data_IF_340200808709
#
_entry.id   IF_340200808709
#
_cell.length_a   1.000
_cell.length_b   1.000
_cell.length_c   1.000
_cell.angle_alpha   90.00
_cell.angle_beta   90.00
_cell.angle_gamma   90.00
#
_symmetry.space_group_name_H-M   'P 1'
#
loop_
_entity.id
_entity.type
_entity.pdbx_description
1 polymer ?
#
# COMPACT_ATOMS: atom_id res chain seq x y z
N UNK A 1 13.96 1.95 -26.85
CA UNK A 1 12.75 1.30 -25.88
C UNK A 1 13.29 -0.48 -25.57
N UNK A 2 13.64 -0.39 -24.54
CA UNK A 2 14.38 -1.90 -24.34
C UNK A 2 12.63 -2.56 -24.62
N UNK A 3 12.72 -4.17 -25.42
CA UNK A 3 11.26 -4.98 -25.40
C UNK A 3 11.10 -5.46 -24.47
N UNK A 4 10.46 -5.17 -23.83
CA UNK A 4 9.72 -5.74 -22.62
C UNK A 4 9.12 -7.26 -23.08
N UNK A 5 9.71 -8.33 -23.95
CA UNK A 5 9.81 -9.16 -24.26
C UNK A 5 9.81 -10.46 -23.04
N UNK A 6 8.67 -10.75 -22.43
CA UNK A 6 8.68 -11.87 -21.72
C UNK A 6 8.89 -13.30 -22.20
N UNK A 7 10.04 -14.11 -21.83
CA UNK A 7 10.28 -15.81 -22.36
C UNK A 7 9.53 -16.47 -21.20
N UNK A 8 8.53 -17.45 -21.62
CA UNK A 8 7.70 -18.75 -20.79
C UNK A 8 8.05 -19.96 -21.13
N UNK A 9 8.45 -20.50 -20.26
CA UNK A 9 8.83 -22.42 -20.71
C UNK A 9 7.72 -22.81 -21.46
N UNK A 10 7.91 -23.84 -22.18
CA UNK A 10 6.48 -24.84 -22.91
C UNK A 10 5.96 -25.39 -21.17
N UNK A 11 4.33 -25.18 -21.67
CA UNK A 11 3.85 -26.63 -20.12
C UNK A 11 4.01 -27.87 -20.83
N UNK A 12 3.92 -28.90 -19.70
CA UNK A 12 4.47 -29.80 -19.82
C UNK A 12 2.87 -30.98 -20.58
N UNK A 13 2.83 -31.95 -21.44
CA UNK A 13 1.56 -32.62 -21.59
C UNK A 13 1.00 -33.05 -20.11
N UNK A 14 -0.42 -33.37 -19.99
CA UNK A 14 -1.01 -33.70 -19.16
C UNK A 14 -1.00 -32.46 -17.83
N UNK A 15 -1.11 -31.47 -18.26
CA UNK A 15 -1.80 -30.38 -16.80
C UNK A 15 -3.43 -30.78 -16.62
N UNK A 16 -3.85 -31.12 -15.73
CA UNK A 16 -4.78 -31.54 -15.27
C UNK A 16 -6.03 -31.25 -15.69
N UNK A 17 -6.84 -31.90 -16.63
CA UNK A 17 -8.21 -31.44 -16.59
C UNK A 17 -9.04 -30.72 -15.92
N UNK A 18 -9.55 -29.37 -15.70
CA UNK A 18 -10.17 -29.18 -14.41
C UNK A 18 -11.76 -28.89 -14.88
N UNK A 19 -12.56 -28.26 -14.27
CA UNK A 19 -14.12 -28.40 -14.12
C UNK A 19 -13.77 -26.58 -15.29
N UNK A 20 -12.96 -25.92 -14.98
CA UNK A 20 -13.19 -24.44 -15.31
C UNK A 20 -11.57 -24.42 -16.15
N UNK A 21 -10.61 -23.90 -17.38
CA UNK A 21 -9.60 -24.22 -17.73
C UNK A 21 -8.30 -23.42 -17.02
N UNK A 22 -9.18 -22.05 -16.64
CA UNK A 22 -7.80 -21.12 -15.51
C UNK A 22 -8.79 -21.37 -13.91
N UNK A 23 -7.49 -21.28 -12.94
CA UNK A 23 -8.03 -21.15 -11.61
C UNK A 23 -8.85 -20.08 -11.14
N UNK A 24 -8.37 -18.49 -11.47
CA UNK A 24 -8.41 -17.16 -11.06
C UNK A 24 -9.44 -16.93 -11.94
N UNK A 25 -10.55 -15.76 -11.45
CA UNK A 25 -11.66 -15.32 -12.39
C UNK A 25 -11.03 -14.75 -13.61
N UNK A 26 -9.87 -13.79 -13.59
CA UNK A 26 -9.43 -13.02 -14.74
C UNK A 26 -8.88 -14.44 -15.99
N UNK A 27 -8.25 -15.02 -15.82
CA UNK A 27 -7.24 -16.26 -16.47
C UNK A 27 -9.21 -16.57 -17.29
N UNK A 28 -10.29 -16.72 -16.25
CA UNK A 28 -11.02 -17.66 -17.16
C UNK A 28 -12.22 -16.30 -17.92
N UNK A 29 -11.73 -14.77 -17.40
CA UNK A 29 -12.27 -13.97 -18.19
C UNK A 29 -11.61 -13.62 -19.68
N UNK A 30 -9.83 -13.87 -19.84
CA UNK A 30 -9.50 -13.74 -20.82
C UNK A 30 -9.97 -15.27 -21.91
N UNK A 31 -10.02 -16.01 -21.31
CA UNK A 31 -10.85 -17.39 -22.39
C UNK A 31 -11.78 -17.26 -22.63
N UNK A 32 -12.71 -16.55 -21.75
CA UNK A 32 -14.06 -15.93 -22.33
C UNK A 32 -14.04 -15.15 -23.51
N UNK A 33 -13.02 -13.95 -23.53
CA UNK A 33 -13.28 -13.17 -24.14
C UNK A 33 -12.77 -13.77 -25.56
N UNK A 34 -11.66 -14.64 -25.79
CA UNK A 34 -10.94 -15.15 -26.82
C UNK A 34 -11.95 -16.06 -27.15
N UNK A 35 -12.76 -16.95 -26.65
CA UNK A 35 -13.71 -17.54 -27.40
C UNK A 35 -15.10 -16.74 -27.77
N UNK A 36 -15.67 -15.66 -27.38
CA UNK A 36 -16.48 -14.79 -27.89
C UNK A 36 -15.92 -14.41 -29.09
N UNK A 37 -14.68 -14.36 -29.41
CA UNK A 37 -14.50 -13.63 -30.41
C UNK A 37 -13.79 -14.62 -31.43
N UNK A 38 -14.19 -15.55 -31.42
CA UNK A 38 -13.84 -17.09 -32.47
C UNK A 38 -14.64 -16.95 -33.13
N UNK A 39 -14.61 -17.22 -34.91
CA UNK A 39 -15.47 -17.36 -35.89
C UNK A 39 -16.22 -19.15 -35.89
N UNK A 40 -15.22 -20.07 -34.90
CA UNK A 40 -15.45 -21.17 -35.38
C UNK A 40 -15.15 -22.51 -34.19
N UNK A 41 -16.29 -22.48 -33.36
CA UNK A 41 -16.22 -22.92 -32.03
C UNK A 41 -15.46 -25.01 -31.66
N UNK A 42 -15.27 -24.83 -32.71
CA UNK A 42 -14.57 -26.61 -33.21
C UNK A 42 -13.35 -26.25 -33.13
N UNK A 43 -12.78 -25.31 -33.65
CA UNK A 43 -11.81 -25.07 -34.10
C UNK A 43 -10.70 -24.49 -32.60
N UNK A 44 -11.87 -23.92 -31.86
CA UNK A 44 -11.35 -23.84 -30.01
C UNK A 44 -11.41 -25.00 -29.56
N UNK A 45 -12.68 -26.01 -29.80
CA UNK A 45 -12.18 -27.57 -28.67
C UNK A 45 -11.29 -27.91 -29.41
N UNK A 46 -10.60 -28.14 -30.76
CA UNK A 46 -9.18 -28.24 -31.04
C UNK A 46 -8.13 -27.90 -30.29
N UNK A 47 -7.96 -26.59 -30.36
CA UNK A 47 -6.95 -26.00 -29.46
C UNK A 47 -6.55 -26.01 -28.32
N UNK A 48 -7.97 -26.03 -27.99
CA UNK A 48 -7.98 -26.58 -26.46
C UNK A 48 -7.59 -28.26 -26.23
N UNK A 49 -7.07 -29.15 -26.52
CA UNK A 49 -7.14 -30.39 -26.90
C UNK A 49 -5.33 -30.44 -26.80
N UNK A 50 -4.85 -29.24 -27.57
CA UNK A 50 -3.44 -29.08 -28.00
C UNK A 50 -3.17 -28.14 -27.64
N UNK A 51 -3.61 -27.29 -26.05
CA UNK A 51 -3.28 -26.73 -24.66
C UNK A 51 -2.65 -27.69 -23.96
N UNK A 52 -3.99 -28.81 -23.74
CA UNK A 52 -3.44 -29.69 -22.31
C UNK A 52 -2.41 -30.92 -23.46
N UNK A 53 -2.46 -31.29 -24.40
CA UNK A 53 -1.02 -32.10 -24.76
C UNK A 53 0.17 -31.47 -24.83
N UNK A 54 0.06 -30.20 -24.39
CA UNK A 54 1.35 -29.49 -24.50
C UNK A 54 2.26 -29.49 -25.67
N UNK A 55 1.47 -28.87 -26.79
CA UNK A 55 1.87 -29.04 -28.17
C UNK A 55 2.24 -27.60 -28.57
N UNK A 56 2.36 -26.77 -27.43
CA UNK A 56 2.51 -25.31 -27.69
C UNK A 56 3.77 -25.26 -26.99
N UNK A 57 5.04 -24.87 -27.49
CA UNK A 57 6.25 -24.68 -27.12
C UNK A 57 6.90 -23.37 -26.16
N UNK A 58 7.77 -22.73 -26.01
CA UNK A 58 8.28 -21.96 -25.58
C UNK A 58 7.20 -20.51 -25.81
N UNK A 59 6.39 -19.89 -24.79
CA UNK A 59 5.77 -18.45 -24.85
C UNK A 59 6.31 -17.05 -24.84
N UNK A 60 6.43 -16.79 -26.03
CA UNK A 60 6.83 -14.94 -25.62
C UNK A 60 5.96 -13.98 -25.98
N UNK A 61 5.46 -13.41 -25.06
CA UNK A 61 4.58 -12.09 -24.89
C UNK A 61 5.73 -10.74 -24.81
N UNK A 62 4.80 -9.83 -25.37
CA UNK A 62 5.48 -8.54 -25.49
C UNK A 62 4.00 -7.70 -25.69
N UNK A 63 4.48 -6.36 -25.65
CA UNK A 63 3.35 -5.34 -26.09
C UNK A 63 2.41 -5.84 -27.13
N UNK A 64 0.89 -6.09 -26.93
CA UNK A 64 0.00 -6.18 -28.03
C UNK A 64 0.35 -7.75 -29.13
N UNK A 65 1.07 -8.31 -28.17
CA UNK A 65 1.41 -9.71 -28.70
C UNK A 65 1.78 -11.28 -28.02
N UNK A 66 1.50 -12.40 -28.44
CA UNK A 66 1.52 -13.51 -27.69
C UNK A 66 2.25 -14.19 -28.89
N UNK A 67 3.05 -15.15 -28.44
CA UNK A 67 3.98 -16.00 -29.62
C UNK A 67 4.45 -17.34 -29.50
N UNK A 68 4.57 -18.20 -30.28
CA UNK A 68 5.07 -19.48 -30.19
C UNK A 68 4.94 -20.14 -31.07
N UNK A 69 5.84 -21.09 -31.36
CA UNK A 69 6.03 -22.54 -32.11
C UNK A 69 4.57 -23.38 -31.70
N UNK A 70 3.64 -23.95 -32.31
CA UNK A 70 2.88 -24.77 -31.86
C UNK A 70 2.77 -26.05 -32.80
N UNK A 71 2.72 -27.29 -32.40
CA UNK A 71 3.45 -28.39 -33.31
C UNK A 71 1.54 -28.89 -33.46
N UNK A 72 1.79 -29.68 -34.60
CA UNK A 72 0.53 -30.42 -35.29
C UNK A 72 0.53 -31.13 -34.74
N UNK A 73 -0.80 -32.47 -34.66
CA UNK A 73 -0.85 -33.66 -34.47
C UNK A 73 0.21 -34.48 -35.09
N UNK A 74 0.59 -34.24 -36.08
CA UNK A 74 2.01 -35.00 -36.94
C UNK A 74 3.50 -34.36 -36.37
N UNK A 75 3.24 -33.42 -35.14
CA UNK A 75 4.75 -32.69 -34.83
C UNK A 75 5.21 -31.52 -35.81
N UNK A 76 4.42 -31.03 -36.93
CA UNK A 76 4.98 -30.35 -37.73
C UNK A 76 4.84 -29.35 -37.02
N UNK A 77 5.88 -27.96 -36.96
CA UNK A 77 5.98 -26.91 -36.34
C UNK A 77 5.44 -25.73 -37.05
N UNK A 78 4.59 -24.95 -36.52
CA UNK A 78 4.08 -23.45 -37.24
C UNK A 78 4.10 -22.41 -35.82
N UNK A 79 4.62 -21.44 -37.16
CA UNK A 79 4.99 -20.26 -36.62
C UNK A 79 3.64 -19.53 -36.05
N UNK A 80 3.48 -19.52 -34.88
CA UNK A 80 1.50 -18.68 -34.83
C UNK A 80 1.66 -17.41 -33.89
N UNK A 81 1.38 -16.32 -33.87
CA UNK A 81 1.19 -15.26 -33.03
C UNK A 81 -0.29 -14.93 -32.77
N UNK A 82 -0.53 -14.42 -31.98
CA UNK A 82 -1.94 -13.76 -31.97
C UNK A 82 -1.66 -12.27 -31.44
N UNK A 83 -2.52 -10.95 -32.33
CA UNK A 83 -2.23 -9.41 -31.93
C UNK A 83 -3.15 -9.56 -31.20
N UNK A 84 -2.77 -8.67 -30.41
CA UNK A 84 -4.08 -7.97 -29.49
C UNK A 84 -3.94 -6.17 -29.21
N UNK A 85 -5.20 -5.47 -29.34
CA UNK A 85 -5.16 -4.56 -29.47
C UNK A 85 -4.32 -3.56 -27.59
N UNK A 86 -3.32 -2.90 -27.83
CA UNK A 86 -3.07 -2.50 -26.87
C UNK A 86 -4.02 -1.32 -26.17
N UNK A 87 -4.25 -0.99 -25.06
CA UNK A 87 -4.65 -0.15 -24.14
C UNK A 87 -4.34 1.12 -24.64
N UNK A 88 -5.03 2.45 -25.13
CA UNK A 88 -4.27 3.58 -24.84
C UNK A 88 -3.92 4.51 -23.87
N UNK A 89 -3.20 5.10 -24.15
CA UNK A 89 -2.72 6.13 -23.01
C UNK A 89 -3.69 6.33 -21.88
N UNK A 90 -4.96 7.03 -22.83
CA UNK A 90 -6.20 7.89 -21.73
C UNK A 90 -6.92 6.43 -21.13
N UNK A 91 -6.58 5.01 -21.56
CA UNK A 91 -7.53 3.89 -21.20
C UNK A 91 -6.04 3.23 -19.75
N UNK A 92 -4.94 3.63 -19.73
CA UNK A 92 -3.69 3.20 -19.00
C UNK A 92 -4.16 4.44 -17.42
N UNK A 93 -3.94 5.49 -18.28
CA UNK A 93 -3.90 6.33 -17.07
C UNK A 93 -5.32 6.14 -16.34
N UNK A 94 -6.53 5.88 -17.03
CA UNK A 94 -7.91 6.02 -16.03
C UNK A 94 -7.56 4.47 -14.64
N UNK A 95 -6.84 3.83 -15.30
CA UNK A 95 -6.80 1.84 -14.45
C UNK A 95 -5.93 2.35 -13.81
N UNK A 96 -4.86 3.14 -13.95
CA UNK A 96 -3.34 3.20 -12.97
C UNK A 96 -4.09 4.14 -11.78
N UNK A 97 -4.77 5.69 -13.03
CA UNK A 97 -5.84 5.72 -10.87
C UNK A 97 -6.46 5.34 -9.89
N UNK A 98 -7.04 4.40 -10.80
CA UNK A 98 -8.06 3.25 -10.45
C UNK A 98 -7.40 2.54 -9.47
N UNK A 99 -6.48 2.30 -9.62
CA UNK A 99 -5.52 1.31 -8.95
C UNK A 99 -4.61 2.21 -7.56
N UNK A 100 -4.49 3.03 -7.97
CA UNK A 100 -4.04 4.06 -7.19
C UNK A 100 -4.78 4.07 -6.18
N UNK A 101 -5.93 4.64 -6.43
CA UNK A 101 -6.85 4.96 -5.41
C UNK A 101 -7.25 4.28 -3.84
N UNK A 102 -6.83 3.08 -4.06
CA UNK A 102 -6.51 1.97 -3.10
C UNK A 102 -5.26 1.21 -2.94
N UNK A 103 -4.44 1.69 -1.83
CA UNK A 103 -3.73 1.00 -1.64
C UNK A 103 -4.01 -0.41 -1.55
N UNK A 104 -4.65 -1.16 -1.22
CA UNK A 104 -5.24 -2.72 -1.16
C UNK A 104 -5.21 -3.32 -2.15
N UNK A 105 -5.46 -2.86 -3.60
CA UNK A 105 -5.13 -3.09 -4.97
C UNK A 105 -4.10 -2.74 -5.49
N UNK A 106 -3.15 -2.15 -4.65
CA UNK A 106 -1.28 -2.49 -5.38
C UNK A 106 -1.22 -3.47 -4.84
N UNK A 107 -1.39 -3.64 -3.45
CA UNK A 107 -1.21 -4.83 -2.73
C UNK A 107 -1.11 -6.54 -3.42
N UNK A 108 -2.59 -6.28 -3.71
CA UNK A 108 -3.27 -7.44 -4.34
C UNK A 108 -2.33 -7.67 -5.99
N UNK A 109 -1.94 -6.64 -6.36
CA UNK A 109 -1.07 -6.95 -7.76
C UNK A 109 0.21 -7.03 -7.29
N UNK A 110 0.66 -6.89 -6.57
CA UNK A 110 2.39 -7.10 -6.18
C UNK A 110 2.26 -8.64 -5.30
N UNK A 111 1.02 -9.31 -4.78
CA UNK A 111 0.60 -10.88 -4.64
C UNK A 111 0.35 -11.58 -5.51
N UNK A 112 0.22 -10.71 -6.73
CA UNK A 112 -0.36 -11.67 -8.44
C UNK A 112 -1.52 -12.09 -8.22
N UNK A 113 -2.07 -11.01 -7.62
CA UNK A 113 -3.55 -11.02 -7.50
C UNK A 113 -4.12 -10.17 -8.53
N UNK A 114 -5.14 -10.58 -9.23
CA UNK A 114 -6.20 -8.98 -10.31
C UNK A 114 -7.32 -8.62 -9.47
N UNK A 115 -7.08 -7.65 -8.86
CA UNK A 115 -8.52 -6.69 -7.69
C UNK A 115 -9.59 -7.30 -8.78
N UNK A 116 -10.61 -7.27 -7.38
CA UNK A 116 -12.00 -8.17 -7.96
C UNK A 116 -12.90 -6.93 -8.53
N UNK A 117 -12.67 -5.97 -8.51
CA UNK A 117 -13.46 -4.92 -8.91
C UNK A 117 -13.25 -3.70 -9.77
N UNK A 118 -12.52 -4.95 -10.98
CA UNK A 118 -11.54 -4.14 -11.91
C UNK A 118 -12.30 -3.31 -13.15
N UNK A 119 -13.12 -4.16 -13.20
CA UNK A 119 -14.51 -3.77 -14.12
C UNK A 119 -15.48 -2.17 -13.45
N UNK A 120 -15.10 -1.79 -12.23
CA UNK A 120 -15.30 -0.93 -11.81
C UNK A 120 -14.26 0.60 -12.61
N UNK A 121 -13.31 -0.13 -12.90
CA UNK A 121 -11.98 1.28 -13.82
C UNK A 121 -12.65 1.43 -15.45
N UNK A 122 -13.37 1.09 -15.58
CA UNK A 122 -14.14 1.12 -17.41
C UNK A 122 -13.34 1.32 -18.27
N UNK A 123 -12.20 0.51 -18.09
CA UNK A 123 -10.90 0.00 -19.09
C UNK A 123 -11.09 -0.91 -19.76
N UNK A 124 -11.50 -1.53 -20.63
CA UNK A 124 -11.46 -2.96 -21.49
C UNK A 124 -10.14 -3.60 -21.10
N UNK A 125 -9.86 -4.08 -20.34
CA UNK A 125 -8.68 -4.76 -19.85
C UNK A 125 -8.78 -6.09 -20.84
N UNK A 126 -9.95 -6.35 -21.05
CA UNK A 126 -10.07 -8.01 -22.05
C UNK A 126 -10.02 -7.41 -23.41
N UNK A 127 -9.26 -8.22 -24.48
CA UNK A 127 -9.51 -7.92 -25.64
C UNK A 127 -10.86 -8.33 -25.64
N UNK A 128 -11.42 -7.53 -26.62
CA UNK A 128 -13.26 -7.55 -27.61
C UNK A 128 -12.92 -8.16 -28.60
N UNK A 129 -13.88 -8.77 -29.41
CA UNK A 129 -13.86 -9.60 -30.76
C UNK A 129 -13.57 -8.73 -31.50
N UNK A 130 -13.04 -7.84 -31.66
CA UNK A 130 -12.18 -6.87 -32.84
C UNK A 130 -10.58 -7.17 -32.58
N UNK A 131 -10.56 -6.99 -31.01
CA UNK A 131 -8.97 -7.36 -30.67
C UNK A 131 -8.05 -8.25 -31.04
N UNK A 132 -8.56 -8.81 -31.77
CA UNK A 132 -7.94 -10.13 -32.10
C UNK A 132 -7.21 -10.36 -33.37
N UNK A 133 -5.77 -10.22 -33.70
CA UNK A 133 -5.72 -10.92 -35.23
C UNK A 133 -4.53 -12.05 -34.77
N UNK A 134 -5.41 -13.49 -35.23
CA UNK A 134 -4.40 -14.58 -35.32
C UNK A 134 -3.35 -14.68 -36.64
N UNK A 135 -2.05 -15.15 -36.21
CA UNK A 135 -1.38 -15.12 -37.33
C UNK A 135 -1.04 -16.78 -37.19
N UNK A 136 -0.67 -17.63 -38.22
CA UNK A 136 -0.27 -18.45 -38.68
C UNK A 136 0.23 -18.99 -39.53
N UNK A 137 1.49 -19.58 -39.85
CA UNK A 137 1.78 -20.45 -40.98
C UNK A 137 1.03 -21.97 -41.30
N UNK A 138 -0.29 -22.13 -41.06
CA UNK A 138 -0.33 -23.32 -40.97
C UNK A 138 -1.52 -23.23 -42.30
N UNK A 139 -2.04 -23.96 -43.38
CA UNK A 139 -3.13 -24.02 -44.70
C UNK A 139 -4.63 -24.15 -43.95
N UNK A 140 -4.45 -23.49 -42.45
CA UNK A 140 -6.44 -23.52 -42.19
C UNK A 140 -6.72 -22.23 -42.22
N UNK A 141 -8.15 -21.81 -42.89
CA UNK A 141 -8.34 -20.72 -43.50
C UNK A 141 -8.81 -20.37 -41.78
N UNK A 142 -9.24 -20.80 -40.98
CA UNK A 142 -10.26 -20.57 -39.62
C UNK A 142 -9.71 -19.47 -38.72
N UNK A 143 -10.37 -18.64 -38.10
CA UNK A 143 -9.90 -17.48 -37.16
C UNK A 143 -10.12 -17.07 -36.15
N UNK A 144 -9.88 -17.64 -34.72
CA UNK A 144 -8.23 -18.34 -34.83
C UNK A 144 -8.55 -19.72 -35.18
N UNK A 145 -7.04 -19.90 -35.75
CA UNK A 145 -6.89 -21.54 -36.54
C UNK A 145 -6.60 -22.34 -34.92
N UNK A 146 -6.57 -23.32 -35.53
CA UNK A 146 -6.76 -24.74 -33.93
C UNK A 146 -5.18 -24.32 -33.08
N UNK A 147 -4.05 -23.96 -34.07
CA UNK A 147 -3.02 -23.16 -33.64
C UNK A 147 -3.01 -21.98 -32.64
N UNK A 148 -3.43 -21.00 -32.88
CA UNK A 148 -3.97 -19.39 -32.44
C UNK A 148 -4.65 -19.73 -31.22
N UNK A 149 -5.63 -20.70 -31.15
CA UNK A 149 -6.69 -21.10 -30.19
C UNK A 149 -5.66 -21.66 -28.96
N UNK A 150 -4.61 -22.46 -29.27
CA UNK A 150 -4.25 -23.28 -28.36
C UNK A 150 -2.99 -22.60 -27.48
N UNK A 151 -2.26 -21.60 -28.55
CA UNK A 151 -1.45 -20.61 -27.76
C UNK A 151 -2.52 -19.50 -27.11
N UNK A 152 -3.50 -19.08 -27.43
CA UNK A 152 -4.09 -18.27 -26.54
C UNK A 152 -4.50 -18.97 -25.29
N UNK A 153 -5.06 -20.47 -25.02
CA UNK A 153 -5.58 -20.93 -24.48
C UNK A 153 -4.21 -21.08 -23.19
N UNK A 154 -3.36 -21.38 -23.50
CA UNK A 154 -2.40 -21.67 -22.42
C UNK A 154 -1.69 -20.43 -21.80
N UNK A 155 -1.91 -19.41 -22.59
CA UNK A 155 -1.49 -17.86 -22.25
C UNK A 155 -2.46 -17.54 -20.66
N UNK A 156 -3.52 -18.35 -21.36
CA UNK A 156 -4.37 -18.25 -19.99
C UNK A 156 -3.90 -18.74 -18.58
N UNK A 157 -3.16 -19.72 -18.78
CA UNK A 157 -2.23 -20.50 -18.07
C UNK A 157 -1.62 -19.50 -17.03
N UNK A 158 -0.70 -18.64 -18.63
CA UNK A 158 0.32 -17.42 -17.40
C UNK A 158 -0.44 -16.22 -16.89
N UNK A 159 -1.63 -15.74 -17.36
CA UNK A 159 -2.20 -15.14 -17.15
C UNK A 159 -2.65 -15.54 -15.87
N UNK A 160 -3.36 -16.39 -15.25
CA UNK A 160 -3.78 -17.13 -13.92
C UNK A 160 -2.27 -17.12 -12.70
N UNK A 161 -1.25 -17.27 -13.13
CA UNK A 161 -0.27 -17.34 -12.19
C UNK A 161 0.32 -16.25 -12.01
N UNK A 162 0.20 -15.04 -12.79
CA UNK A 162 0.86 -13.37 -13.22
C UNK A 162 -0.05 -12.81 -13.51
N UNK A 163 -1.06 -11.80 -13.29
CA UNK A 163 -1.38 -10.88 -14.12
C UNK A 163 -1.42 -9.56 -14.74
N UNK A 164 0.53 -9.42 -14.07
CA UNK A 164 1.21 -8.89 -15.50
C UNK A 164 1.35 -9.39 -16.75
N UNK A 165 1.49 -10.38 -16.94
CA UNK A 165 1.34 -10.93 -18.46
C UNK A 165 0.66 -10.36 -19.00
N UNK A 166 -1.25 -10.23 -18.73
CA UNK A 166 -2.13 -9.31 -19.45
C UNK A 166 -2.32 -7.79 -19.59
N UNK A 167 -1.68 -7.19 -18.55
CA UNK A 167 -0.93 -5.94 -18.38
C UNK A 167 0.23 -5.58 -19.53
N UNK A 168 1.23 -6.62 -19.79
CA UNK A 168 2.29 -6.61 -20.84
C UNK A 168 1.84 -7.05 -21.97
N UNK A 169 0.82 -7.57 -21.98
CA UNK A 169 -0.27 -7.89 -23.71
C UNK A 169 -0.79 -6.52 -23.80
N UNK A 170 -1.45 -5.35 -22.91
CA UNK A 170 -2.17 -4.60 -23.25
C UNK A 170 -1.56 -2.88 -23.25
N UNK A 171 0.20 -3.81 -23.08
CA UNK A 171 0.86 -2.63 -23.72
C UNK A 171 1.88 -1.68 -22.55
N UNK A 172 1.63 -2.43 -20.92
CA UNK A 172 2.35 -1.71 -19.79
C UNK A 172 3.56 -3.03 -19.07
N UNK A 173 4.49 -3.26 -19.05
CA UNK A 173 5.30 -3.89 -18.76
C UNK A 173 5.03 -3.62 -16.75
N UNK A 174 5.95 -4.59 -16.21
CA UNK A 174 5.61 -4.33 -15.08
C UNK A 174 6.19 -3.21 -14.31
N UNK A 175 7.74 -3.61 -14.26
CA UNK A 175 8.25 -2.36 -13.77
C UNK A 175 7.82 -0.86 -14.01
N UNK A 176 7.49 -0.89 -15.30
CA UNK A 176 7.11 0.28 -15.64
C UNK A 176 5.59 0.85 -15.28
N UNK A 177 4.88 0.17 -14.82
CA UNK A 177 3.32 0.02 -14.19
C UNK A 177 3.40 0.30 -12.96
N UNK A 178 4.40 -0.72 -12.07
CA UNK A 178 4.71 -0.35 -10.53
C UNK A 178 5.38 1.15 -10.31
N UNK A 179 6.56 1.64 -11.59
CA UNK A 179 6.72 3.06 -11.17
C UNK A 179 5.51 3.96 -11.06
N UNK A 180 4.77 3.70 -12.27
CA UNK A 180 3.61 4.84 -12.31
C UNK A 180 2.78 4.67 -11.08
N UNK A 181 2.36 3.29 -10.60
CA UNK A 181 1.63 3.42 -9.07
C UNK A 181 2.45 3.90 -8.08
N UNK A 182 3.58 3.97 -8.16
CA UNK A 182 4.10 4.15 -7.01
C UNK A 182 4.43 5.88 -7.36
N UNK A 183 4.38 6.76 -8.17
CA UNK A 183 4.00 8.15 -8.28
C UNK A 183 2.91 8.56 -8.24
N UNK A 184 1.76 7.49 -8.71
CA UNK A 184 0.29 8.40 -8.39
C UNK A 184 -0.02 8.00 -6.67
N UNK A 185 0.65 7.11 -5.73
CA UNK A 185 0.43 6.65 -4.74
C UNK A 185 0.97 6.83 -3.28
N UNK A 186 2.40 7.58 -4.16
CA UNK A 186 3.48 8.24 -3.39
C UNK A 186 2.82 9.60 -2.55
N UNK A 187 3.60 10.27 -1.05
CA UNK A 187 3.12 10.84 -0.51
C UNK A 187 3.46 11.94 -1.38
N UNK A 188 2.52 12.89 -1.56
CA UNK A 188 2.11 13.93 -2.17
C UNK A 188 4.16 15.50 -2.15
N UNK A 189 4.19 15.64 -3.42
CA UNK A 189 5.20 16.61 -3.30
C UNK A 189 5.30 17.62 -2.17
N UNK A 190 4.40 18.21 -1.50
CA UNK A 190 4.26 18.61 -0.39
C UNK A 190 4.42 17.88 0.93
N UNK A 191 4.17 16.66 1.27
CA UNK A 191 4.72 15.95 2.03
C UNK A 191 6.06 15.70 1.97
N UNK A 192 6.81 15.47 0.74
CA UNK A 192 8.09 14.89 0.77
C UNK A 192 8.83 16.01 1.15
N UNK A 193 8.39 17.19 0.67
CA UNK A 193 9.11 18.68 1.65
C UNK A 193 9.34 18.29 2.58
N UNK A 194 8.26 18.21 3.81
CA UNK A 194 8.87 17.76 5.08
C UNK A 194 9.58 16.70 5.24
N UNK A 195 9.40 15.72 4.68
CA UNK A 195 10.42 14.78 4.98
C UNK A 195 11.74 14.87 5.27
N UNK A 196 11.94 15.53 3.72
CA UNK A 196 12.96 15.74 3.52
C UNK A 196 13.90 16.56 4.66
N UNK A 197 12.81 17.67 4.62
CA UNK A 197 13.63 18.79 5.80
C UNK A 197 13.51 18.17 7.41
N UNK A 198 12.86 17.49 7.73
CA UNK A 198 13.23 16.44 9.06
C UNK A 198 14.54 15.06 8.94
N UNK A 199 14.50 14.92 7.92
CA UNK A 199 15.81 13.62 7.69
C UNK A 199 16.84 14.83 7.56
N UNK A 200 16.73 16.10 6.92
CA UNK A 200 17.80 17.10 6.87
C UNK A 200 18.25 17.46 8.68
N UNK A 201 17.38 17.90 9.41
CA UNK A 201 17.36 18.51 10.47
C UNK A 201 17.73 17.24 11.35
N UNK A 202 17.61 16.39 11.33
CA UNK A 202 18.29 14.85 12.29
C UNK A 202 19.22 14.68 11.38
N UNK A 203 19.42 14.86 10.44
CA UNK A 203 21.76 14.68 9.78
C UNK A 203 21.99 15.33 10.53
N UNK A 204 21.72 16.37 10.17
CA UNK A 204 22.33 18.08 10.90
C UNK A 204 23.07 17.51 12.57
N UNK A 205 21.66 17.18 13.24
CA UNK A 205 21.80 17.10 14.38
C UNK A 205 22.47 16.05 15.10
N UNK A 206 22.34 15.20 14.17
CA UNK A 206 23.89 13.70 14.17
C UNK A 206 25.06 14.41 13.91
N UNK A 207 25.50 15.27 12.72
CA UNK A 207 26.61 15.89 12.74
C UNK A 207 27.21 16.47 13.69
N UNK A 208 26.63 17.41 14.45
CA UNK A 208 26.44 18.17 15.52
C UNK A 208 26.66 17.14 16.70
N UNK A 209 26.51 15.88 17.38
CA UNK A 209 26.75 14.98 17.39
C UNK A 209 25.66 14.38 19.14
N UNK A 210 24.41 14.98 18.67
CA UNK A 210 23.23 15.02 19.23
C UNK A 210 22.78 13.15 18.66
N UNK A 211 22.21 12.70 20.37
CA UNK A 211 22.14 11.29 19.96
C UNK A 211 20.12 11.14 20.20
N UNK A 212 19.60 11.52 18.24
CA UNK A 212 17.97 11.02 18.52
C UNK A 212 17.71 10.14 19.14
N UNK A 213 16.33 10.51 20.01
CA UNK A 213 15.90 9.38 21.08
C UNK A 213 15.01 8.47 19.66
N UNK A 214 15.00 7.23 20.35
CA UNK A 214 14.32 6.00 19.38
C UNK A 214 12.59 6.52 19.75
N UNK A 215 11.84 6.91 18.78
CA UNK A 215 10.52 7.69 19.34
C UNK A 215 9.96 6.35 18.79
N UNK A 216 8.85 6.11 19.58
CA UNK A 216 7.44 5.43 19.36
C UNK A 216 7.08 5.90 18.05
N UNK A 217 6.14 5.59 17.41
CA UNK A 217 5.06 5.64 15.99
C UNK A 217 4.20 6.90 16.64
N UNK A 218 3.59 6.51 17.65
CA UNK A 218 2.28 7.78 18.56
C UNK A 218 3.50 8.88 18.72
N UNK A 219 4.64 8.67 19.27
CA UNK A 219 5.42 9.61 19.62
C UNK A 219 5.64 10.77 18.83
N UNK A 220 6.24 9.91 17.22
CA UNK A 220 7.04 10.28 16.18
C UNK A 220 5.62 11.41 15.36
N UNK A 221 4.73 10.93 15.56
CA UNK A 221 3.58 11.68 15.09
C UNK A 221 3.18 13.10 15.83
N UNK A 222 2.86 12.64 17.03
CA UNK A 222 2.90 13.96 17.75
C UNK A 222 4.05 14.97 17.92
N UNK A 223 5.03 14.63 17.24
CA UNK A 223 6.64 15.32 17.39
C UNK A 223 6.44 16.32 15.70
N UNK A 224 5.58 15.11 14.57
CA UNK A 224 5.81 15.60 13.16
C UNK A 224 4.20 16.74 13.22
N UNK A 225 3.20 16.86 14.11
CA UNK A 225 2.08 17.64 14.51
C UNK A 225 2.94 19.12 14.79
N UNK A 226 3.54 18.48 16.19
CA UNK A 226 4.09 19.67 16.68
C UNK A 226 4.94 20.43 16.31
N UNK A 227 5.95 19.67 15.04
CA UNK A 227 6.88 20.52 14.70
C UNK A 227 6.29 21.28 13.28
N UNK A 228 5.20 20.59 12.56
CA UNK A 228 4.63 20.96 11.38
C UNK A 228 3.20 20.97 11.06
N UNK A 229 3.02 21.97 11.62
CA UNK A 229 1.40 22.33 12.10
C UNK A 229 0.23 22.12 10.97
N UNK A 230 1.28 21.92 9.53
CA UNK A 230 0.32 22.63 8.62
C UNK A 230 0.09 20.70 8.26
N UNK A 231 0.49 19.90 8.78
CA UNK A 231 0.28 18.79 8.86
C UNK A 231 -0.70 17.69 10.00
N UNK A 232 -1.11 18.30 10.73
CA UNK A 232 -2.03 18.35 11.96
C UNK A 232 -2.99 17.62 11.74
N UNK A 233 -3.63 17.89 10.53
CA UNK A 233 -5.19 17.48 9.90
C UNK A 233 -5.08 16.53 9.71
N UNK A 234 -3.94 16.13 8.36
CA UNK A 234 -3.68 14.92 7.83
C UNK A 234 -3.37 13.40 8.78
N UNK A 235 -2.27 13.79 9.78
CA UNK A 235 -2.06 12.96 11.14
C UNK A 235 -3.17 12.65 11.82
N UNK A 236 -4.45 13.49 12.04
CA UNK A 236 -5.43 13.27 13.03
C UNK A 236 -6.28 12.26 11.99
N UNK A 237 -6.60 12.63 10.95
CA UNK A 237 -7.49 11.57 9.97
C UNK A 237 -6.81 10.53 10.14
N UNK A 238 -5.15 10.17 9.46
CA UNK A 238 -4.88 9.22 9.29
C UNK A 238 -4.62 7.95 10.65
N UNK A 239 -4.60 9.04 12.01
CA UNK A 239 -4.48 8.07 13.23
C UNK A 239 -5.74 7.90 13.90
N UNK A 240 -7.17 8.54 13.42
CA UNK A 240 -8.29 8.25 13.71
C UNK A 240 -8.16 9.55 15.44
N UNK A 241 -7.23 10.36 15.44
CA UNK A 241 -6.96 10.79 17.15
C UNK A 241 -6.95 12.26 16.66
N UNK A 242 -7.84 12.81 17.88
CA UNK A 242 -7.46 14.53 18.37
C UNK A 242 -5.84 14.88 18.95
N UNK A 243 -4.51 15.20 17.81
CA UNK A 243 -3.70 15.90 18.18
C UNK A 243 -3.45 16.78 19.36
N UNK A 244 -4.57 17.82 19.73
CA UNK A 244 -4.16 18.75 20.16
C UNK A 244 -4.13 19.05 21.32
N UNK A 245 -4.21 18.03 22.19
CA UNK A 245 -4.21 17.85 23.38
C UNK A 245 -2.32 16.93 23.68
N UNK A 246 -2.46 15.93 22.45
CA UNK A 246 -0.86 15.44 22.63
C UNK A 246 0.38 16.44 22.21
N UNK A 247 -0.02 17.54 21.05
CA UNK A 247 0.89 17.92 21.29
C UNK A 247 1.06 19.18 21.89
N UNK A 248 0.45 19.67 22.27
CA UNK A 248 0.07 20.34 23.66
C UNK A 248 1.51 19.86 24.75
N UNK A 249 0.84 18.96 25.08
CA UNK A 249 1.75 17.97 25.92
C UNK A 249 3.35 17.60 25.21
N UNK A 250 3.61 17.26 24.23
CA UNK A 250 4.53 17.58 23.45
C UNK A 250 5.36 18.69 23.28
N UNK A 251 4.58 20.17 23.14
CA UNK A 251 5.44 21.30 22.79
C UNK A 251 5.81 22.01 24.43
N UNK A 252 5.33 20.97 25.11
CA UNK A 252 5.48 21.72 26.96
C UNK A 252 6.95 20.81 27.40
N UNK A 253 6.23 19.40 27.11
CA UNK A 253 7.30 18.42 27.67
C UNK A 253 7.91 17.05 26.77
N UNK A 254 8.09 17.74 25.62
CA UNK A 254 8.44 16.24 24.61
C UNK A 254 8.10 14.78 24.97
N UNK A 255 9.01 14.04 24.86
CA UNK A 255 7.93 12.75 25.29
C UNK A 255 7.76 12.16 26.41
N UNK A 256 8.54 12.79 27.46
CA UNK A 256 8.21 12.55 28.65
C UNK A 256 6.44 13.82 29.07
N UNK A 257 6.29 14.78 28.19
CA UNK A 257 5.05 15.47 28.75
C UNK A 257 3.93 14.35 28.16
N UNK A 258 4.20 14.22 27.14
CA UNK A 258 3.36 13.22 25.83
C UNK A 258 3.07 11.62 27.14
N UNK A 259 4.33 11.13 27.55
CA UNK A 259 4.40 10.20 28.69
C UNK A 259 3.24 10.42 29.70
N UNK A 260 2.96 11.19 30.31
CA UNK A 260 2.63 12.00 31.47
C UNK A 260 1.18 12.41 31.25
N UNK A 261 0.82 12.50 29.75
CA UNK A 261 -0.62 12.73 29.35
C UNK A 261 -1.16 11.58 29.14
N UNK A 262 -0.67 10.18 28.74
CA UNK A 262 -1.06 9.04 28.36
C UNK A 262 -1.20 8.16 29.27
N UNK A 263 -0.65 7.97 30.10
CA UNK A 263 0.11 7.26 31.16
C UNK A 263 -0.23 7.91 32.66
N UNK A 264 -0.11 6.39 33.70
CA UNK A 264 -0.16 7.04 35.41
C UNK A 264 0.91 5.78 35.64
N UNK A 265 1.79 6.09 36.20
CA UNK A 265 2.38 5.12 37.08
C UNK A 265 2.59 5.75 39.02
N UNK A 266 2.77 4.76 39.40
CA UNK A 266 3.03 4.63 40.37
C UNK A 266 4.29 4.77 41.48
N UNK A 267 4.40 6.15 41.87
CA UNK A 267 5.93 6.91 42.28
C UNK A 267 6.44 5.61 43.76
N UNK A 268 7.52 5.83 43.71
CA UNK A 268 7.73 4.88 45.06
C UNK A 268 7.99 5.46 46.14
N UNK A 269 7.76 4.75 47.25
CA UNK A 269 7.76 5.86 49.04
C UNK A 269 8.68 6.75 48.88
N UNK A 270 9.96 6.80 48.30
CA UNK A 270 11.12 7.90 48.10
C UNK A 270 10.60 9.25 47.34
N UNK A 271 10.04 9.13 46.13
CA UNK A 271 9.56 10.11 45.27
C UNK A 271 8.48 10.54 45.92
N UNK A 272 7.29 9.44 46.06
CA UNK A 272 5.95 10.09 47.05
C UNK A 272 6.43 11.22 48.11
N UNK A 273 7.47 10.70 49.10
CA UNK A 273 8.20 11.65 50.38
C UNK A 273 8.42 12.80 50.23
N UNK A 274 9.35 12.74 49.16
CA UNK A 274 10.08 13.92 48.09
C UNK A 274 9.05 14.90 47.36
N UNK A 275 7.58 14.33 47.16
CA UNK A 275 6.63 15.01 46.49
C UNK A 275 5.81 15.55 47.62
N UNK A 276 5.78 15.09 48.41
CA UNK A 276 4.62 15.78 49.78
C UNK A 276 5.53 16.59 50.31
N UNK A 277 6.89 16.07 50.84
CA UNK A 277 7.28 17.61 51.20
C UNK A 277 7.51 18.90 50.32
N UNK A 278 7.63 18.71 48.85
CA UNK A 278 7.97 19.62 47.88
C UNK A 278 6.45 20.31 47.48
N UNK A 279 5.20 19.63 48.12
CA UNK A 279 3.57 20.15 48.03
C UNK A 279 3.48 20.89 49.35
N UNK A 280 4.50 21.00 50.56
CA UNK A 280 4.12 21.27 51.95
C UNK A 280 4.38 22.97 51.31
N UNK A 281 3.49 23.53 50.94
CA UNK A 281 3.49 24.95 50.82
C UNK A 281 2.24 25.46 51.16
N UNK A 282 2.12 26.89 51.92
CA UNK A 282 1.12 27.94 52.32
C UNK A 282 0.12 27.94 51.00
N UNK A 283 1.13 28.37 49.82
CA UNK A 283 0.42 28.82 48.35
C UNK A 283 -0.19 28.06 47.80
N UNK A 284 0.17 26.42 48.22
CA UNK A 284 -0.46 25.58 47.96
C UNK A 284 -2.32 25.48 48.12
N UNK A 285 -2.75 24.58 47.27
CA UNK A 285 -4.21 24.10 47.40
C UNK A 285 -4.09 23.13 48.21
N UNK A 286 -5.55 22.87 48.88
CA UNK A 286 -5.63 21.64 49.43
C UNK A 286 -5.52 20.10 47.79
N UNK A 287 -4.69 19.26 47.66
CA UNK A 287 -4.40 18.80 46.95
C UNK A 287 -5.12 17.01 47.37
N UNK A 288 -5.17 16.67 46.88
CA UNK A 288 -5.77 15.31 46.51
C UNK A 288 -5.04 13.99 45.69
N UNK A 289 -4.11 13.34 46.54
CA UNK A 289 -3.01 12.07 45.49
C UNK A 289 -4.08 11.14 44.94
N UNK A 290 -3.41 11.15 43.61
CA UNK A 290 -3.77 9.49 42.99
C UNK A 290 -2.78 9.43 42.14
N UNK A 291 -1.59 7.83 42.42
CA UNK A 291 -0.62 7.61 41.63
C UNK A 291 0.48 8.56 41.56
N UNK A 292 0.47 8.84 39.79
CA UNK A 292 1.56 10.55 40.31
C UNK A 292 0.79 11.78 39.98
N UNK A 293 -0.42 11.67 40.53
CA UNK A 293 -1.39 12.64 39.88
C UNK A 293 -1.91 13.27 41.25
N UNK A 294 -1.62 14.72 41.42
CA UNK A 294 -2.32 16.00 42.66
C UNK A 294 -3.13 16.82 42.06
N UNK A 295 -4.76 16.57 42.76
CA UNK A 295 -5.96 17.40 42.03
C UNK A 295 -6.58 18.42 43.44
N UNK A 296 -6.29 19.43 42.50
CA UNK A 296 -7.49 20.23 43.31
C UNK A 296 -8.23 21.40 42.60
N UNK A 297 -9.77 20.86 42.81
CA UNK A 297 -10.82 21.67 40.92
C UNK A 297 -10.72 21.42 40.51
N UNK A 298 -9.91 22.53 39.26
CA UNK A 298 -9.79 22.68 38.03
C UNK A 298 -8.25 22.36 37.81
N UNK A 299 -7.30 22.44 38.29
CA UNK A 299 -5.86 22.35 38.59
C UNK A 299 -5.61 20.75 38.96
N UNK A 300 -4.89 20.17 38.30
CA UNK A 300 -4.00 19.02 38.80
C UNK A 300 -2.79 19.31 38.09
N UNK A 301 -1.89 18.97 39.06
CA UNK A 301 -0.09 18.80 38.76
C UNK A 301 0.31 16.70 38.54
N UNK A 302 1.22 16.57 37.54
CA UNK A 302 1.17 15.05 37.58
C UNK A 302 2.72 15.36 37.60
N UNK A 303 2.77 14.08 38.34
CA UNK A 303 4.93 14.27 38.51
C UNK A 303 4.95 13.04 37.14
N UNK A 304 6.11 13.42 36.57
CA UNK A 304 7.07 13.04 35.05
C UNK A 304 8.21 12.26 35.92
N UNK A 305 8.45 10.78 35.23
CA UNK A 305 9.54 9.92 35.80
C UNK A 305 10.84 10.39 35.76
N UNK A 306 11.24 11.80 35.14
CA UNK A 306 12.15 12.94 35.17
C UNK A 306 12.22 13.57 36.75
N UNK A 307 11.09 13.20 37.60
CA UNK A 307 11.29 14.48 38.55
C UNK A 307 10.63 15.51 38.19
N UNK A 308 9.84 15.70 37.13
CA UNK A 308 9.04 17.41 36.86
C UNK A 308 8.03 17.12 37.14
N UNK A 309 7.14 18.88 37.72
CA UNK A 309 6.13 18.18 37.91
C UNK A 309 5.28 18.81 36.51
N UNK A 310 4.52 18.27 36.29
CA UNK A 310 3.86 18.96 34.49
C UNK A 310 2.12 19.76 34.90
N UNK A 311 1.63 20.85 34.78
CA UNK A 311 0.56 21.80 34.97
C UNK A 311 -0.36 21.20 34.01
N UNK A 312 -1.23 20.76 34.49
CA UNK A 312 -2.94 20.59 33.53
C UNK A 312 -4.10 21.63 35.15
N UNK A 313 -4.87 22.02 33.79
CA UNK A 313 -5.97 22.93 33.92
C UNK A 313 -6.98 21.82 33.27
N UNK A 314 -8.40 21.95 34.26
CA UNK A 314 -9.54 21.33 33.45
C UNK A 314 -10.32 22.34 32.59
N UNK A 315 -10.66 21.23 31.35
CA UNK A 315 -11.36 22.31 30.22
C UNK A 315 -12.28 21.57 29.29
N UNK A 316 -13.64 21.64 29.58
CA UNK A 316 -14.75 21.15 28.85
C UNK A 316 -14.97 19.52 29.38
N UNK A 317 -14.61 18.92 30.49
CA UNK A 317 -14.62 18.02 30.88
C UNK A 317 -13.21 17.02 31.07
N UNK A 318 -11.98 17.51 30.46
CA UNK A 318 -10.84 16.94 30.22
C UNK A 318 -9.88 17.54 31.15
N UNK A 319 -8.79 17.10 30.92
CA UNK A 319 -7.42 17.60 31.83
C UNK A 319 -6.16 18.30 30.59
N UNK A 320 -6.02 19.27 30.48
CA UNK A 320 -5.23 20.06 29.19
C UNK A 320 -3.97 20.32 29.72
N UNK A 321 -2.82 19.97 29.38
CA UNK A 321 -1.66 20.40 29.59
C UNK A 321 -1.91 22.17 29.59
N UNK A 322 -0.67 22.22 30.65
CA UNK A 322 -1.54 23.95 31.01
C UNK A 322 -0.10 25.05 31.16
N UNK A 323 1.25 24.27 30.78
CA UNK A 323 2.31 24.51 31.03
C UNK A 323 3.50 24.24 30.84
N UNK A 324 4.28 24.58 30.74
CA UNK A 324 6.09 23.87 31.03
C UNK A 324 6.02 23.50 32.36
N UNK A 325 7.03 22.19 31.97
CA UNK A 325 7.11 21.45 33.37
C UNK A 325 8.35 22.12 34.29
N UNK A 326 7.77 22.48 35.44
CA UNK A 326 8.67 22.70 36.10
C UNK A 326 9.32 21.60 37.61
N UNK A 327 10.57 21.92 38.19
CA UNK A 327 11.27 21.54 39.49
C UNK A 327 10.52 21.37 40.78
N UNK A 328 9.92 22.95 41.00
CA UNK A 328 9.06 23.24 42.01
C UNK A 328 7.55 23.17 41.80
N UNK A 329 6.39 22.20 42.41
CA UNK A 329 5.43 22.24 42.32
C UNK A 329 4.29 23.84 42.69
N UNK A 330 4.95 24.58 43.15
CA UNK A 330 4.25 25.86 43.48
C UNK A 330 4.47 26.65 41.83
N UNK A 331 5.63 26.34 41.37
CA UNK A 331 6.04 27.26 40.75
C UNK A 331 4.88 26.63 39.62
N UNK A 332 4.61 25.40 39.23
CA UNK A 332 4.07 24.83 38.20
C UNK A 332 2.48 25.17 38.64
N UNK A 333 2.09 25.39 39.29
CA UNK A 333 0.88 26.10 40.11
C UNK A 333 0.34 27.65 39.29
N UNK A 334 1.57 28.13 39.89
CA UNK A 334 1.41 29.48 39.32
C UNK A 334 1.26 29.71 38.39
N UNK A 335 1.65 28.70 37.32
CA UNK A 335 1.68 29.27 36.05
C UNK A 335 0.59 28.55 35.07
N UNK A 336 -0.32 28.03 35.99
CA UNK A 336 -1.50 28.15 35.44
C UNK A 336 -2.52 28.74 34.77
#
# INVERSE_FOLDING_TARGET
MVSDARGFPAFPAGARRRARFARSWWGNAWITAIEDAALDNNQMKIGRKYAYAGQVGPITVSHGRIAATVYGSDRTPHVTSVHIAQLTDTEWARLLDWVAAKAGYIAALLDKEMPHDLTAAEVPLLPQMTDLEPECDCEGWELPCRHAAALSYQVAWLIDEDPFVLLLIRGRGEADLLDELNLRSGPSSSMLRYLVTDAAARAQALLDGAVPPELTEWQDTVRWAATYPALTGQLAEATGRDLTRAVRAWTYGGPTGLDVLDNTWRPGKTDLAKAAAALESPDLPELTQTRNHWTADNTQLRLGKDGRWYPYRRQDGEWCPAGPPETDPATALLGI
#
